data_IF_538634335902
#
_entry.id   IF_538634335902
#
_cell.length_a   1.000
_cell.length_b   1.000
_cell.length_c   1.000
_cell.angle_alpha   90.00
_cell.angle_beta   90.00
_cell.angle_gamma   90.00
#
_symmetry.space_group_name_H-M   'P 1'
#
loop_
_entity.id
_entity.type
_entity.pdbx_description
1 polymer ?
#
# COMPACT_ATOMS: atom_id res chain seq x y z
N UNK A 1 21.70 57.75 -10.39
CA UNK A 1 22.07 56.88 -9.06
C UNK A 1 20.83 56.25 -9.29
N UNK A 2 20.88 55.21 -9.65
CA UNK A 2 19.73 54.36 -9.94
C UNK A 2 19.52 53.47 -9.53
N UNK A 3 18.38 53.46 -9.17
CA UNK A 3 17.98 52.13 -8.01
C UNK A 3 17.13 50.81 -9.41
N UNK A 4 18.04 50.06 -8.87
CA UNK A 4 17.39 49.09 -9.36
C UNK A 4 16.13 47.77 -8.95
N UNK A 5 15.48 47.69 -9.64
CA UNK A 5 14.07 46.83 -9.18
C UNK A 5 14.02 45.68 -9.16
N UNK A 6 13.41 45.15 -7.90
CA UNK A 6 13.79 43.56 -7.48
C UNK A 6 12.43 43.24 -8.47
N UNK A 7 12.91 41.78 -9.51
CA UNK A 7 12.66 41.07 -10.39
C UNK A 7 11.73 39.91 -9.53
N UNK A 8 10.67 40.38 -9.49
CA UNK A 8 9.79 39.04 -8.81
C UNK A 8 9.74 37.84 -9.75
N UNK A 9 10.09 36.75 -9.11
CA UNK A 9 10.10 35.81 -9.73
C UNK A 9 8.83 35.06 -10.33
N UNK A 10 8.00 35.42 -11.90
CA UNK A 10 6.87 34.05 -12.01
C UNK A 10 7.06 32.75 -11.95
N UNK A 11 5.97 32.53 -11.05
CA UNK A 11 5.80 30.95 -10.77
C UNK A 11 5.14 30.64 -12.84
N UNK A 12 5.52 30.60 -13.30
CA UNK A 12 5.07 29.68 -14.57
C UNK A 12 4.46 29.08 -14.36
N UNK A 13 3.30 28.47 -15.10
CA UNK A 13 2.28 27.52 -15.36
C UNK A 13 2.83 26.57 -15.74
N UNK A 14 2.60 24.94 -14.95
CA UNK A 14 3.32 23.83 -15.36
C UNK A 14 2.48 23.42 -17.34
N UNK A 15 2.67 23.38 -17.84
CA UNK A 15 1.93 22.83 -19.33
C UNK A 15 2.09 21.65 -19.03
N UNK A 16 1.12 20.75 -18.89
CA UNK A 16 1.51 19.19 -19.20
C UNK A 16 0.64 19.46 -20.71
N UNK A 17 2.13 18.70 -21.20
CA UNK A 17 2.33 18.29 -22.83
C UNK A 17 1.99 16.88 -22.87
N UNK A 18 0.25 16.93 -23.50
CA UNK A 18 -0.13 15.08 -24.24
C UNK A 18 0.57 14.97 -25.31
N UNK A 19 1.54 13.73 -24.97
CA UNK A 19 2.07 13.17 -26.61
C UNK A 19 0.98 11.78 -26.58
N UNK A 20 0.15 12.22 -27.66
CA UNK A 20 -0.38 10.80 -28.67
C UNK A 20 0.04 10.51 -29.44
N UNK A 21 0.64 8.85 -29.41
CA UNK A 21 0.97 8.59 -30.85
C UNK A 21 -0.03 7.38 -31.33
N UNK A 22 -0.52 7.81 -32.48
CA UNK A 22 -1.93 7.00 -32.56
C UNK A 22 -0.65 5.96 -34.34
N UNK A 23 -1.02 4.58 -34.11
CA UNK A 23 -1.01 4.09 -35.33
C UNK A 23 -0.90 2.80 -34.82
N UNK A 24 -1.23 1.33 -35.76
CA UNK A 24 -2.14 0.70 -36.80
C UNK A 24 -2.75 -0.58 -36.13
N UNK A 25 -3.91 -1.04 -36.10
CA UNK A 25 -4.06 -2.50 -36.15
C UNK A 25 -3.35 -3.37 -37.24
N UNK A 26 -3.12 -4.48 -36.51
CA UNK A 26 -3.12 -6.06 -36.98
C UNK A 26 -2.18 -6.70 -36.59
N UNK A 27 -2.69 -7.96 -35.79
CA UNK A 27 -2.37 -8.83 -34.93
C UNK A 27 -2.12 -8.28 -33.61
N UNK A 28 -3.31 -7.85 -32.51
CA UNK A 28 -3.26 -7.53 -31.43
C UNK A 28 -2.73 -8.66 -30.53
N UNK A 29 -1.71 -8.86 -29.92
CA UNK A 29 -1.06 -8.60 -28.71
C UNK A 29 -1.15 -7.45 -28.26
N UNK A 30 -2.03 -6.69 -27.07
CA UNK A 30 -2.70 -5.94 -26.77
C UNK A 30 -1.68 -5.80 -25.83
N UNK A 31 -0.26 -4.90 -26.42
CA UNK A 31 0.36 -4.07 -24.99
C UNK A 31 -0.63 -3.53 -24.71
N UNK A 32 -0.96 -4.15 -23.11
CA UNK A 32 -1.58 -2.33 -23.05
C UNK A 32 -0.71 -1.92 -22.40
N UNK A 33 -1.33 -0.46 -22.22
CA UNK A 33 -0.06 0.68 -22.04
C UNK A 33 0.27 0.44 -20.44
N UNK A 34 1.53 0.11 -20.28
CA UNK A 34 1.63 0.59 -19.02
C UNK A 34 1.96 2.44 -19.45
N UNK A 35 1.10 2.92 -18.76
CA UNK A 35 1.28 4.22 -18.65
C UNK A 35 2.12 4.16 -16.85
N UNK A 36 3.33 4.10 -17.05
CA UNK A 36 4.02 5.24 -16.13
C UNK A 36 3.45 6.45 -15.92
N UNK A 37 2.12 6.77 -15.58
CA UNK A 37 1.82 7.98 -14.87
C UNK A 37 2.53 8.53 -14.10
N UNK A 38 3.41 8.04 -13.50
CA UNK A 38 4.53 8.72 -12.45
C UNK A 38 5.10 9.83 -13.41
N UNK A 39 4.56 11.27 -12.76
CA UNK A 39 5.85 12.04 -12.74
C UNK A 39 6.87 11.64 -11.86
N UNK A 40 7.48 11.47 -12.10
CA UNK A 40 9.67 11.29 -11.48
C UNK A 40 9.29 12.76 -10.90
N UNK A 41 8.10 12.92 -9.81
CA UNK A 41 8.90 13.52 -8.61
C UNK A 41 9.81 12.86 -7.73
N UNK A 42 10.19 12.07 -7.70
CA UNK A 42 11.80 12.52 -6.30
C UNK A 42 12.44 13.30 -6.03
N UNK A 43 11.53 13.94 -4.98
CA UNK A 43 12.19 15.11 -4.25
C UNK A 43 13.23 14.86 -3.14
N UNK A 44 13.63 13.39 -3.35
CA UNK A 44 14.94 13.15 -2.72
C UNK A 44 15.91 11.99 -3.26
N UNK A 45 17.06 12.06 -2.58
CA UNK A 45 18.10 10.97 -3.06
C UNK A 45 18.03 9.93 -2.59
N UNK A 46 18.55 8.73 -4.09
CA UNK A 46 18.47 7.22 -3.80
C UNK A 46 17.48 6.37 -3.54
N UNK A 47 15.75 7.35 -4.23
CA UNK A 47 14.83 6.40 -3.96
C UNK A 47 14.66 5.35 -4.90
N UNK A 48 14.41 4.19 -4.59
CA UNK A 48 14.03 3.52 -5.88
C UNK A 48 12.87 3.00 -6.09
N UNK A 49 12.34 2.47 -7.30
CA UNK A 49 10.84 1.98 -7.78
C UNK A 49 11.12 0.97 -8.82
N UNK A 50 10.19 -0.27 -8.59
CA UNK A 50 10.19 -1.19 -9.33
C UNK A 50 9.13 -1.55 -9.52
N UNK A 51 8.51 -1.49 -10.68
CA UNK A 51 6.67 -1.81 -11.24
C UNK A 51 6.88 -3.14 -12.00
N UNK A 52 6.26 -4.00 -12.13
CA UNK A 52 6.33 -5.28 -12.86
C UNK A 52 5.02 -5.25 -13.43
N UNK A 53 4.41 -4.87 -14.72
CA UNK A 53 2.58 -5.35 -15.06
C UNK A 53 2.82 -6.47 -15.89
N UNK A 54 1.99 -7.37 -15.52
CA UNK A 54 1.14 -8.39 -16.52
C UNK A 54 -0.10 -8.81 -16.65
N UNK A 55 -1.11 -8.68 -17.64
CA UNK A 55 -2.09 -8.49 -17.55
C UNK A 55 -2.58 -7.52 -18.52
N UNK A 56 -4.23 -7.46 -18.52
CA UNK A 56 -5.05 -6.31 -18.96
C UNK A 56 -5.40 -5.69 -17.99
N UNK A 57 -5.24 -4.37 -18.12
CA UNK A 57 -5.36 -2.84 -17.43
C UNK A 57 -5.55 -2.60 -16.05
N UNK A 58 -3.86 -3.02 -15.75
CA UNK A 58 -3.56 -2.82 -14.39
C UNK A 58 -3.18 -1.35 -14.16
N UNK A 59 -3.20 -0.74 -13.13
CA UNK A 59 -2.94 0.47 -12.87
C UNK A 59 -1.87 0.24 -11.75
N UNK A 60 -0.41 1.13 -11.39
CA UNK A 60 0.31 1.43 -10.65
C UNK A 60 1.10 2.35 -10.32
N UNK A 61 0.67 3.47 -9.48
CA UNK A 61 0.43 4.61 -9.13
C UNK A 61 1.57 5.01 -7.41
N UNK A 62 3.12 4.70 -7.44
CA UNK A 62 4.19 5.12 -6.59
C UNK A 62 4.57 6.54 -6.98
N UNK A 63 4.42 7.27 -5.15
CA UNK A 63 4.94 8.25 -5.00
C UNK A 63 5.82 8.31 -3.87
N UNK A 64 7.01 8.91 -4.10
CA UNK A 64 8.37 8.82 -3.21
C UNK A 64 8.48 10.28 -2.96
N UNK A 65 8.79 10.07 -1.51
CA UNK A 65 9.52 12.03 -1.25
C UNK A 65 10.26 11.89 0.04
N UNK A 66 11.56 12.21 0.10
CA UNK A 66 12.69 11.71 1.14
C UNK A 66 13.48 11.22 0.42
N UNK A 67 14.58 10.52 1.49
CA UNK A 67 16.00 9.42 0.52
C UNK A 67 15.43 8.16 1.33
N UNK A 68 16.29 7.23 0.07
CA UNK A 68 16.50 6.21 0.25
C UNK A 68 14.89 5.34 0.52
N UNK A 69 14.00 5.52 -0.43
CA UNK A 69 12.45 5.04 0.07
C UNK A 69 12.55 4.12 -1.30
N UNK A 70 12.03 2.54 -0.97
CA UNK A 70 12.07 1.83 -2.19
C UNK A 70 10.43 1.22 -1.99
N UNK A 71 10.15 0.81 -3.31
CA UNK A 71 8.78 0.46 -3.32
C UNK A 71 8.83 -0.76 -4.89
N UNK A 72 8.76 -1.94 -4.58
CA UNK A 72 8.84 -3.35 -5.25
C UNK A 72 7.02 -3.28 -5.89
N UNK A 73 6.38 -3.16 -6.70
CA UNK A 73 4.99 -3.41 -7.10
C UNK A 73 5.32 -4.92 -8.10
N UNK A 74 4.68 -5.62 -8.15
CA UNK A 74 4.47 -6.78 -8.89
C UNK A 74 3.00 -7.49 -8.88
N UNK A 75 2.40 -6.60 -10.22
CA UNK A 75 0.76 -7.24 -10.55
C UNK A 75 0.84 -8.22 -11.97
N UNK A 76 0.55 -9.18 -11.51
CA UNK A 76 0.08 -10.29 -12.43
C UNK A 76 -1.24 -10.59 -12.36
N UNK A 77 -1.80 -9.45 -12.62
CA UNK A 77 -3.51 -9.85 -12.74
C UNK A 77 -4.24 -9.18 -13.71
N UNK A 78 -5.29 -9.23 -13.60
CA UNK A 78 -5.93 -8.21 -14.37
C UNK A 78 -6.80 -6.94 -13.96
N UNK A 79 -7.00 -5.93 -14.15
CA UNK A 79 -7.70 -4.50 -13.47
C UNK A 79 -7.41 -4.39 -12.07
N UNK A 80 -6.29 -4.76 -11.66
CA UNK A 80 -5.70 -4.55 -10.45
C UNK A 80 -4.89 -3.33 -9.86
N UNK A 81 -5.17 -2.63 -9.12
CA UNK A 81 -4.97 -1.22 -8.96
C UNK A 81 -4.09 -1.27 -7.46
N UNK A 82 -2.87 -0.79 -7.55
CA UNK A 82 -2.11 -0.03 -6.39
C UNK A 82 -2.02 0.96 -6.24
N UNK A 83 -2.20 1.84 -5.53
CA UNK A 83 -1.69 3.01 -5.01
C UNK A 83 -0.64 3.20 -4.01
N UNK A 84 0.55 3.61 -3.88
CA UNK A 84 1.54 3.73 -3.10
C UNK A 84 2.12 5.46 -2.73
N UNK A 85 2.03 5.49 -1.52
CA UNK A 85 2.53 7.16 -1.19
C UNK A 85 3.95 6.24 0.13
N UNK A 86 5.13 6.71 -0.51
CA UNK A 86 6.21 6.79 0.83
C UNK A 86 6.30 8.47 0.98
N UNK A 87 6.48 8.81 2.08
CA UNK A 87 6.72 9.82 2.27
C UNK A 87 8.27 10.30 3.93
N UNK A 88 9.19 10.36 3.43
CA UNK A 88 10.03 10.02 4.78
C UNK A 88 11.65 9.41 3.92
N UNK A 89 12.46 8.72 5.33
CA UNK A 89 13.21 7.70 4.99
C UNK A 89 13.34 6.40 5.01
N UNK A 90 13.75 5.49 4.10
CA UNK A 90 14.36 4.26 4.89
C UNK A 90 12.65 3.51 4.69
N UNK A 91 11.98 4.04 3.83
CA UNK A 91 10.66 3.18 3.92
C UNK A 91 10.51 1.89 2.65
N UNK A 92 10.19 0.98 2.84
CA UNK A 92 10.35 -0.33 2.31
C UNK A 92 8.98 -1.12 1.61
N UNK A 93 8.41 -0.88 0.54
CA UNK A 93 7.18 -1.55 0.19
C UNK A 93 7.63 -2.78 -0.65
N UNK A 94 7.32 -3.67 -0.29
CA UNK A 94 7.23 -5.07 -1.55
C UNK A 94 5.94 -5.60 -1.74
N UNK A 95 5.33 -5.48 -2.75
CA UNK A 95 3.72 -5.73 -2.62
C UNK A 95 3.58 -6.91 -3.89
N UNK A 96 2.67 -7.82 -3.96
CA UNK A 96 2.17 -8.27 -5.01
C UNK A 96 0.68 -8.87 -5.04
N UNK A 97 0.58 -8.82 -6.39
CA UNK A 97 -0.86 -8.97 -6.70
C UNK A 97 -0.93 -10.07 -8.04
N UNK A 98 -1.59 -11.00 -7.65
CA UNK A 98 -1.72 -12.26 -8.08
C UNK A 98 -3.40 -12.50 -8.57
N UNK A 99 -4.07 -12.11 -9.49
CA UNK A 99 -5.55 -12.38 -9.64
C UNK A 99 -6.23 -11.37 -10.25
N UNK A 100 -7.71 -10.86 -10.41
CA UNK A 100 -8.00 -10.12 -10.86
C UNK A 100 -8.83 -8.97 -9.50
N UNK A 101 -9.11 -7.94 -10.37
CA UNK A 101 -9.64 -6.77 -9.40
C UNK A 101 -9.51 -6.38 -8.18
N UNK A 102 -8.12 -6.49 -7.95
CA UNK A 102 -7.66 -6.26 -6.66
C UNK A 102 -7.20 -4.82 -6.49
N UNK A 103 -7.20 -3.95 -5.04
CA UNK A 103 -7.04 -2.61 -4.77
C UNK A 103 -6.23 -3.14 -3.42
N UNK A 104 -5.13 -2.16 -3.88
CA UNK A 104 -4.72 -1.94 -2.50
C UNK A 104 -4.16 -0.03 -3.05
N UNK A 105 -4.32 0.59 -1.39
CA UNK A 105 -3.41 1.65 -0.95
C UNK A 105 -2.69 1.84 0.48
N UNK A 106 -1.45 1.66 0.12
CA UNK A 106 -0.28 1.50 1.11
C UNK A 106 0.03 3.08 1.42
N UNK A 107 0.26 3.56 2.09
CA UNK A 107 0.75 4.58 2.57
C UNK A 107 2.03 4.98 3.79
N UNK A 108 3.17 5.06 3.81
CA UNK A 108 3.97 5.22 4.78
C UNK A 108 4.78 6.35 4.67
N UNK A 109 4.25 7.04 6.14
CA UNK A 109 5.08 8.50 6.74
C UNK A 109 5.49 8.27 7.78
N UNK A 110 7.04 8.86 7.70
CA UNK A 110 8.73 9.25 8.84
C UNK A 110 9.25 7.86 8.39
N UNK A 111 9.96 7.23 9.42
CA UNK A 111 11.38 6.34 8.88
C UNK A 111 11.27 4.99 9.16
N UNK A 112 12.11 4.39 8.26
CA UNK A 112 12.44 2.58 8.65
C UNK A 112 10.86 1.94 8.92
N UNK A 113 10.06 2.70 7.89
CA UNK A 113 8.65 1.35 7.78
C UNK A 113 9.36 0.32 6.64
N UNK A 114 8.46 -0.83 6.97
CA UNK A 114 8.58 -2.01 6.07
C UNK A 114 7.40 -2.52 5.71
N UNK A 115 6.61 -2.92 5.01
CA UNK A 115 5.21 -3.63 4.11
C UNK A 115 5.93 -4.11 3.40
N UNK A 116 5.58 -5.88 3.86
CA UNK A 116 5.14 -7.38 2.53
C UNK A 116 4.04 -7.30 2.70
N UNK A 117 3.28 -7.41 1.71
CA UNK A 117 2.09 -8.04 1.13
C UNK A 117 2.05 -8.64 -0.37
N UNK A 118 0.94 -9.53 0.09
CA UNK A 118 0.87 -10.29 -0.71
C UNK A 118 -0.92 -10.33 -1.12
N UNK A 119 -1.59 -10.11 -2.25
CA UNK A 119 -3.44 -10.31 -2.57
C UNK A 119 -3.16 -11.53 -3.67
N UNK A 120 -3.55 -12.65 -3.27
CA UNK A 120 -3.56 -13.62 -4.48
C UNK A 120 -5.06 -14.16 -4.58
N UNK A 121 -6.26 -13.64 -5.76
CA UNK A 121 -7.18 -14.03 -5.68
C UNK A 121 -7.96 -12.81 -6.74
N UNK A 122 -9.52 -12.61 -6.16
CA UNK A 122 -10.05 -11.65 -6.92
C UNK A 122 -10.70 -10.94 -5.98
N UNK A 123 -10.86 -9.58 -6.26
CA UNK A 123 -11.60 -8.32 -5.54
C UNK A 123 -11.26 -8.12 -4.46
N UNK A 124 -9.98 -8.13 -3.49
CA UNK A 124 -9.46 -7.92 -2.62
C UNK A 124 -8.88 -6.54 -2.27
N UNK A 125 -9.08 -6.16 -0.93
CA UNK A 125 -9.35 -4.84 -0.78
C UNK A 125 -8.15 -4.59 0.04
N UNK A 126 -7.05 -3.76 0.53
CA UNK A 126 -6.22 -3.61 0.85
C UNK A 126 -5.83 -2.07 1.33
N UNK A 127 -6.30 -1.59 2.79
CA UNK A 127 -5.84 -0.19 3.35
C UNK A 127 -4.41 -0.43 4.02
N UNK A 128 -3.23 0.22 3.69
CA UNK A 128 -2.07 0.27 4.62
C UNK A 128 -2.23 1.81 5.22
N UNK A 129 -1.99 2.48 6.77
CA UNK A 129 -1.24 3.06 6.88
C UNK A 129 -0.12 3.08 7.88
N UNK A 130 0.84 3.51 7.75
CA UNK A 130 2.33 3.10 8.96
C UNK A 130 2.80 4.84 8.78
N UNK A 131 2.25 5.12 10.26
CA UNK A 131 3.37 6.73 10.57
C UNK A 131 3.94 6.61 11.69
N UNK A 132 5.23 6.89 11.78
CA UNK A 132 6.22 7.03 12.91
C UNK A 132 7.42 6.80 12.57
N UNK A 133 8.32 5.66 13.62
CA UNK A 133 9.54 4.92 13.53
C UNK A 133 8.92 3.38 13.31
N UNK A 134 9.67 2.86 12.36
CA UNK A 134 10.32 1.53 12.35
C UNK A 134 9.09 0.70 12.43
N UNK A 135 7.92 0.98 11.86
CA UNK A 135 6.97 0.07 11.79
C UNK A 135 6.72 -0.99 11.18
N UNK A 136 6.37 -2.45 11.20
CA UNK A 136 6.15 -3.54 10.27
C UNK A 136 4.87 -4.19 10.10
N UNK A 137 4.76 -4.18 9.44
CA UNK A 137 3.23 -5.21 8.64
C UNK A 137 3.62 -5.88 7.27
N UNK A 138 2.98 -7.21 7.95
CA UNK A 138 2.73 -8.61 6.56
C UNK A 138 1.44 -8.60 6.19
N UNK A 139 1.18 -8.70 5.15
CA UNK A 139 -0.64 -8.88 4.43
C UNK A 139 -0.04 -10.20 4.01
N UNK A 140 -1.14 -11.40 4.01
CA UNK A 140 -1.15 -12.41 3.03
C UNK A 140 -2.76 -12.53 3.11
N UNK A 141 -3.52 -12.21 1.87
CA UNK A 141 -5.27 -12.12 1.30
C UNK A 141 -5.13 -13.34 0.10
N UNK A 142 -5.68 -14.78 0.35
CA UNK A 142 -6.03 -15.54 -0.75
C UNK A 142 -7.41 -16.00 -0.59
N UNK A 143 -8.02 -15.78 -1.98
CA UNK A 143 -9.35 -16.42 -2.13
C UNK A 143 -10.24 -15.54 -2.55
N UNK A 144 -11.13 -14.87 -2.13
CA UNK A 144 -11.92 -13.98 -2.72
C UNK A 144 -12.48 -12.84 -1.62
N UNK A 145 -12.30 -10.98 -1.90
CA UNK A 145 -13.16 -10.35 -1.80
C UNK A 145 -12.43 -10.36 -0.30
N UNK A 146 -11.40 -10.84 0.21
CA UNK A 146 -11.38 -10.05 1.95
C UNK A 146 -10.62 -8.64 1.47
N UNK A 147 -11.45 -8.14 3.13
CA UNK A 147 -10.95 -7.00 3.14
C UNK A 147 -9.96 -6.53 4.26
N UNK A 148 -9.07 -5.73 4.16
CA UNK A 148 -8.09 -5.63 5.44
C UNK A 148 -7.51 -4.27 5.52
N UNK A 149 -8.11 -3.89 6.44
CA UNK A 149 -7.73 -1.90 6.83
C UNK A 149 -6.64 -1.88 7.84
N UNK A 150 -5.80 -1.23 7.87
CA UNK A 150 -4.24 -1.84 8.75
C UNK A 150 -3.89 -0.38 9.11
N UNK A 151 -3.16 -0.17 10.51
CA UNK A 151 -3.14 1.15 10.95
C UNK A 151 -2.29 1.20 11.73
N UNK A 152 -0.69 1.70 11.82
CA UNK A 152 0.30 1.66 12.74
C UNK A 152 0.81 3.11 12.74
N UNK A 153 0.76 4.04 14.41
CA UNK A 153 0.86 4.23 14.55
C UNK A 153 2.08 4.66 15.52
N UNK A 154 3.22 5.37 15.58
CA UNK A 154 4.10 5.29 16.99
C UNK A 154 5.62 4.67 16.69
N UNK A 155 5.99 4.08 17.12
CA UNK A 155 7.23 3.05 16.99
C UNK A 155 7.27 1.78 17.11
N UNK A 156 7.77 0.80 16.15
CA UNK A 156 7.87 -0.14 16.24
C UNK A 156 7.11 -1.21 16.33
N UNK A 157 5.31 -1.23 15.97
CA UNK A 157 4.48 -1.94 15.91
C UNK A 157 4.45 -2.76 14.71
N UNK A 158 4.51 -4.17 15.08
CA UNK A 158 4.11 -5.23 14.44
C UNK A 158 2.57 -5.97 14.25
N UNK A 159 2.69 -5.95 12.81
CA UNK A 159 1.29 -6.26 12.41
C UNK A 159 1.48 -7.65 11.65
N UNK A 160 0.60 -9.06 11.36
CA UNK A 160 0.71 -9.71 10.98
C UNK A 160 -0.90 -10.12 10.66
N UNK A 161 -1.08 -10.16 9.50
CA UNK A 161 -2.81 -10.53 8.77
C UNK A 161 -2.29 -11.61 7.82
N UNK A 162 -3.21 -12.51 7.73
CA UNK A 162 -3.58 -13.84 6.74
C UNK A 162 -4.95 -14.09 6.94
N UNK A 163 -5.48 -13.41 5.86
CA UNK A 163 -7.13 -14.08 5.46
C UNK A 163 -7.26 -15.29 4.28
N UNK A 164 -7.60 -16.24 4.78
CA UNK A 164 -7.51 -17.55 3.56
C UNK A 164 -9.18 -18.18 3.93
N UNK A 165 -9.92 -17.58 2.53
CA UNK A 165 -11.49 -17.58 2.61
C UNK A 165 -11.99 -16.67 1.90
N UNK A 166 -13.30 -16.73 1.54
CA UNK A 166 -13.69 -15.48 0.91
C UNK A 166 -14.64 -14.11 2.12
N UNK A 167 -14.45 -13.42 1.80
CA UNK A 167 -15.10 -12.38 2.56
C UNK A 167 -14.82 -11.45 4.21
N UNK A 168 -13.87 -12.70 4.41
CA UNK A 168 -12.78 -12.06 5.25
C UNK A 168 -12.41 -10.18 5.73
N UNK A 169 -12.85 -9.72 6.87
CA UNK A 169 -12.66 -8.77 7.02
C UNK A 169 -11.78 -8.75 8.49
N UNK A 170 -10.74 -7.29 8.22
CA UNK A 170 -10.09 -7.35 9.05
C UNK A 170 -9.62 -6.07 9.56
N UNK A 171 -10.02 -5.42 10.63
CA UNK A 171 -9.59 -3.96 10.90
C UNK A 171 -9.11 -3.89 12.06
N UNK A 172 -7.23 -3.26 11.95
CA UNK A 172 -6.45 -3.52 12.89
C UNK A 172 -6.28 -2.12 12.95
N UNK A 173 -5.97 -1.22 14.33
CA UNK A 173 -5.67 0.00 14.87
C UNK A 173 -4.56 -0.62 15.62
N UNK A 174 -3.00 0.07 15.72
CA UNK A 174 -2.35 -0.07 16.76
C UNK A 174 -1.63 1.09 17.08
N UNK A 175 -1.56 2.04 18.08
CA UNK A 175 -1.11 3.07 18.83
C UNK A 175 0.04 3.32 19.68
N UNK A 176 1.09 3.60 19.94
CA UNK A 176 2.26 3.62 20.73
C UNK A 176 3.31 2.92 20.31
N UNK A 177 4.00 2.23 21.06
CA UNK A 177 5.07 1.26 21.22
C UNK A 177 5.02 0.14 21.66
N UNK A 178 5.72 -0.80 20.11
CA UNK A 178 5.90 -2.20 20.11
C UNK A 178 4.75 -3.05 20.74
N UNK A 179 3.41 -2.34 20.08
CA UNK A 179 2.26 -3.33 19.94
C UNK A 179 2.18 -3.87 18.68
N UNK A 180 2.23 -5.54 19.48
CA UNK A 180 1.66 -6.52 18.30
C UNK A 180 0.14 -7.08 18.33
N UNK A 181 -0.01 -7.20 16.66
CA UNK A 181 -1.21 -7.99 16.39
C UNK A 181 -0.81 -9.12 15.07
N UNK A 182 -1.05 -10.74 15.89
CA UNK A 182 -1.54 -11.49 14.74
C UNK A 182 -2.42 -12.23 14.55
N UNK A 183 -3.02 -12.09 13.44
CA UNK A 183 -4.32 -12.09 13.18
C UNK A 183 -4.62 -13.41 11.96
N UNK A 184 -4.95 -14.54 12.01
CA UNK A 184 -5.27 -15.73 10.84
C UNK A 184 -6.94 -15.80 10.98
N UNK A 185 -7.18 -16.02 10.00
CA UNK A 185 -9.08 -15.88 9.38
C UNK A 185 -8.80 -17.38 8.73
N UNK A 186 -8.99 -18.10 8.86
CA UNK A 186 -9.29 -19.04 7.71
C UNK A 186 -10.90 -19.45 8.03
N UNK A 187 -11.27 -19.49 6.55
CA UNK A 187 -12.91 -19.85 6.44
C UNK A 187 -13.32 -18.36 5.85
N UNK A 188 -14.69 -18.32 5.67
CA UNK A 188 -15.79 -17.43 5.25
C UNK A 188 -16.08 -16.39 6.07
N UNK A 189 -16.34 -14.79 5.13
CA UNK A 189 -17.46 -14.05 6.41
C UNK A 189 -17.01 -14.20 7.49
N UNK A 190 -15.75 -13.88 7.76
CA UNK A 190 -15.43 -13.86 9.56
C UNK A 190 -14.81 -11.92 9.89
N UNK A 191 -14.89 -12.28 10.74
CA UNK A 191 -14.58 -10.40 11.33
C UNK A 191 -13.47 -10.34 12.07
N UNK A 192 -12.62 -9.63 12.38
CA UNK A 192 -11.68 -9.10 13.54
C UNK A 192 -11.63 -7.72 13.92
N UNK A 193 -12.03 -7.20 14.73
CA UNK A 193 -11.14 -5.83 14.98
C UNK A 193 -10.58 -5.75 16.01
N UNK A 194 -9.34 -5.06 15.91
CA UNK A 194 -8.17 -4.98 17.00
C UNK A 194 -8.01 -3.45 17.05
N UNK A 195 -7.87 -2.95 18.53
CA UNK A 195 -7.80 -1.93 18.73
C UNK A 195 -6.48 -1.85 20.17
N UNK A 196 -5.46 -1.63 19.68
CA UNK A 196 -4.59 -1.18 20.79
C UNK A 196 -3.78 -0.01 20.80
N UNK A 197 -3.96 0.73 21.88
CA UNK A 197 -3.40 2.08 22.27
C UNK A 197 -2.73 1.92 24.03
N UNK A 198 -1.29 2.13 23.73
CA UNK A 198 -0.61 1.70 25.07
C UNK A 198 0.33 1.13 24.43
N UNK A 199 1.73 0.89 24.84
CA UNK A 199 2.34 0.30 24.90
C UNK A 199 2.89 -1.20 25.03
N UNK A 200 3.38 -1.89 24.03
CA UNK A 200 3.77 -3.80 24.83
C UNK A 200 2.38 -4.08 24.55
N UNK A 201 1.75 -4.05 23.82
CA UNK A 201 0.21 -4.76 23.98
C UNK A 201 0.40 -5.89 22.94
N UNK A 202 -0.38 -6.95 23.52
CA UNK A 202 -0.29 -8.41 22.39
C UNK A 202 -1.66 -8.86 21.88
N UNK A 203 -1.88 -8.66 20.52
CA UNK A 203 -3.76 -9.85 20.47
C UNK A 203 -2.93 -10.68 19.14
N UNK A 204 -3.51 -11.80 19.74
CA UNK A 204 -3.37 -12.88 18.98
C UNK A 204 -4.72 -13.38 18.68
N UNK A 205 -5.70 -13.57 17.42
CA UNK A 205 -6.67 -14.14 16.89
C UNK A 205 -6.61 -15.10 16.02
N UNK A 206 -6.97 -16.26 16.10
CA UNK A 206 -7.38 -17.30 15.00
C UNK A 206 -8.74 -17.35 15.39
N UNK A 207 -9.20 -17.49 13.57
CA UNK A 207 -10.51 -18.10 13.35
C UNK A 207 -10.42 -18.97 12.53
N UNK A 208 -10.98 -20.01 13.07
CA UNK A 208 -11.40 -21.46 11.92
C UNK A 208 -12.87 -21.64 11.76
N UNK A 209 -13.35 -21.60 10.49
CA UNK A 209 -14.78 -21.40 10.64
C UNK A 209 -15.28 -20.29 9.97
N UNK A 210 -16.58 -20.19 9.65
CA UNK A 210 -17.49 -19.28 9.24
C UNK A 210 -18.30 -18.31 9.93
N UNK A 211 -18.52 -16.98 9.72
CA UNK A 211 -19.12 -16.23 10.47
C UNK A 211 -18.66 -15.78 11.79
N UNK A 212 -17.34 -15.74 12.15
CA UNK A 212 -16.81 -15.68 13.47
C UNK A 212 -16.82 -14.09 13.50
N UNK A 213 -16.69 -13.45 14.56
CA UNK A 213 -16.43 -12.09 15.05
C UNK A 213 -15.43 -12.43 16.05
N UNK A 214 -14.66 -11.62 15.90
CA UNK A 214 -13.42 -11.25 17.19
C UNK A 214 -13.22 -9.81 17.13
N UNK A 215 -13.60 -8.97 18.29
CA UNK A 215 -13.71 -7.65 18.73
C UNK A 215 -11.91 -7.65 19.84
N UNK A 216 -11.44 -7.10 20.05
CA UNK A 216 -10.63 -6.45 20.75
C UNK A 216 -10.03 -5.18 20.99
N UNK A 217 -10.45 -4.93 22.47
CA UNK A 217 -9.96 -3.68 22.89
C UNK A 217 -8.63 -3.62 23.75
N UNK A 218 -7.82 -3.23 23.85
CA UNK A 218 -6.09 -2.91 24.91
C UNK A 218 -6.49 -1.60 24.51
N UNK A 219 -6.23 -1.06 25.74
CA UNK A 219 -5.81 0.34 26.09
C UNK A 219 -4.84 0.10 27.53
N UNK A 220 -3.60 1.15 27.68
CA UNK A 220 -2.58 1.05 28.60
C UNK A 220 -2.27 2.07 28.88
#
# INVERSE_FOLDING_TARGET
>A
MMIQAKSLKKISALTISRVIFLLPLTMMSYTSLAEDLSPVSDLGTENTLSIFQQGFSNQAEVVQQGETNQASVSQQSDQASTTIFQSGQQLNIEFQQQGSDSRANISQMGSAHSFTGIQNGMGHELSLTQNGLAQHSQLQQSGEFNHAELSQAGMENLLILIQNGQNNQAHIHQTGHANQADIQQLGDSNLVNVYQQGNELQAVVIQNGNNLRTDIWQSQ
#
